data_IF_336441494633
#
_entry.id   IF_336441494633
#
_cell.length_a   1.000
_cell.length_b   1.000
_cell.length_c   1.000
_cell.angle_alpha   90.00
_cell.angle_beta   90.00
_cell.angle_gamma   90.00
#
_symmetry.space_group_name_H-M   'P 1'
#
loop_
_entity.id
_entity.type
_entity.pdbx_description
1 polymer ?
#
# COMPACT_ATOMS: atom_id res chain seq x y z
N UNK A 1 5.51 -2.47 -5.15
CA UNK A 1 4.64 -3.30 -4.63
C UNK A 1 3.83 -4.14 -5.63
N UNK A 2 3.90 -5.60 -5.61
CA UNK A 2 3.07 -5.79 -6.86
C UNK A 2 1.62 -6.29 -6.58
N UNK A 3 0.75 -5.78 -7.42
CA UNK A 3 -0.79 -6.02 -7.12
C UNK A 3 -1.56 -7.42 -6.68
N UNK A 4 -1.94 -7.35 -5.51
CA UNK A 4 -2.39 -9.22 -5.33
C UNK A 4 -3.41 -9.98 -6.20
N UNK A 5 -3.95 -9.06 -6.98
CA UNK A 5 -5.27 -9.36 -7.68
C UNK A 5 -4.45 -9.81 -9.13
N UNK A 6 -3.88 -8.78 -10.13
CA UNK A 6 -3.16 -9.08 -11.50
C UNK A 6 -2.00 -8.88 -11.68
N UNK A 7 -1.04 -9.02 -10.22
CA UNK A 7 0.08 -9.04 -11.03
C UNK A 7 0.98 -8.11 -11.37
N UNK A 8 0.35 -6.79 -11.63
CA UNK A 8 0.90 -5.54 -11.98
C UNK A 8 1.52 -4.48 -10.68
N UNK A 9 2.54 -3.84 -11.54
CA UNK A 9 3.44 -3.40 -10.56
C UNK A 9 3.24 -1.80 -10.46
N UNK A 10 2.99 -1.44 -11.04
CA UNK A 10 2.02 -0.07 -11.07
C UNK A 10 0.81 -0.07 -10.44
N UNK A 11 1.54 1.02 -9.40
CA UNK A 11 -0.13 1.35 -8.37
C UNK A 11 0.28 3.22 -7.51
N UNK A 12 -0.69 3.62 -7.57
CA UNK A 12 -0.81 4.93 -7.06
C UNK A 12 -1.45 4.78 -5.35
N UNK A 13 -0.48 5.01 -4.30
CA UNK A 13 -0.82 5.26 -3.07
C UNK A 13 -1.80 6.29 -3.16
N UNK A 14 -3.30 6.23 -2.35
CA UNK A 14 -4.27 7.20 -2.12
C UNK A 14 -4.48 7.21 -0.82
N UNK A 15 -4.25 7.13 0.37
CA UNK A 15 -4.53 7.16 1.45
C UNK A 15 -3.16 6.86 2.37
N UNK A 16 -2.61 7.62 3.11
CA UNK A 16 -1.39 6.62 4.25
C UNK A 16 -2.03 7.27 5.66
N UNK A 17 -1.49 6.28 6.48
CA UNK A 17 -1.93 6.04 7.78
C UNK A 17 -0.49 5.67 8.83
N UNK A 18 -0.39 6.20 9.66
CA UNK A 18 0.52 6.30 10.91
C UNK A 18 -0.30 5.32 11.70
N UNK A 19 0.55 4.19 11.80
CA UNK A 19 0.02 3.40 13.51
C UNK A 19 0.15 3.97 14.64
N UNK A 20 -0.76 4.28 15.74
CA UNK A 20 -0.35 4.74 17.18
C UNK A 20 0.78 4.71 17.71
N UNK A 21 1.72 3.28 17.62
CA UNK A 21 2.83 3.27 17.92
C UNK A 21 4.17 3.89 17.17
N UNK A 22 3.39 4.42 16.23
CA UNK A 22 4.82 5.49 15.13
C UNK A 22 5.28 4.36 14.03
N UNK A 23 5.22 3.03 14.57
CA UNK A 23 6.82 1.86 14.10
C UNK A 23 5.60 1.63 12.82
N UNK A 24 4.58 1.58 12.73
CA UNK A 24 4.20 0.60 10.97
C UNK A 24 3.25 2.40 10.50
N UNK A 25 3.72 2.10 9.03
CA UNK A 25 2.63 2.90 7.89
C UNK A 25 2.18 1.80 7.24
N UNK A 26 0.67 2.16 7.64
CA UNK A 26 -0.11 1.52 6.90
C UNK A 26 -1.25 2.58 5.08
N UNK A 27 -0.31 2.14 4.18
CA UNK A 27 -0.85 2.45 2.99
C UNK A 27 -1.94 1.52 2.08
N UNK A 28 -2.73 2.46 1.77
CA UNK A 28 -3.64 2.00 0.37
C UNK A 28 -3.50 2.43 -0.95
N UNK A 29 -3.34 1.35 -1.61
CA UNK A 29 -2.87 1.65 -2.84
C UNK A 29 -4.08 0.74 -3.69
N UNK A 30 -4.12 1.52 -5.23
CA UNK A 30 -5.06 1.30 -6.63
C UNK A 30 -3.89 1.04 -7.50
N UNK A 31 -4.43 0.04 -7.83
CA UNK A 31 -3.25 -0.72 -9.09
C UNK A 31 -3.80 0.08 -10.73
N UNK A 32 -3.05 0.42 -10.93
CA UNK A 32 -3.42 1.22 -12.40
C UNK A 32 -3.95 0.25 -13.42
N UNK A 33 -3.90 -1.24 -13.78
CA UNK A 33 -3.87 -2.31 -14.68
C UNK A 33 -5.55 -3.14 -14.21
N UNK A 34 -5.92 -2.65 -13.25
CA UNK A 34 -7.19 -3.35 -12.78
C UNK A 34 -8.04 -2.62 -11.85
N UNK A 35 -7.68 -1.03 -11.45
CA UNK A 35 -8.51 -0.72 -10.70
C UNK A 35 -8.73 -1.09 -9.44
N UNK A 36 -7.88 -1.94 -8.43
CA UNK A 36 -8.55 -2.89 -7.52
C UNK A 36 -7.63 -2.03 -6.75
N UNK A 37 -7.97 -1.71 -5.32
CA UNK A 37 -7.47 -1.37 -3.99
C UNK A 37 -7.17 -2.46 -3.36
N UNK A 38 -6.10 -2.23 -2.44
CA UNK A 38 -5.51 -3.19 -1.74
C UNK A 38 -4.54 -2.14 -0.71
N UNK A 39 -4.06 -2.72 0.80
CA UNK A 39 -3.02 -2.48 1.67
C UNK A 39 -1.72 -2.90 1.93
N UNK A 40 -0.86 -1.95 1.87
CA UNK A 40 0.32 -2.31 2.24
C UNK A 40 0.86 -1.77 3.60
N UNK A 41 1.22 -2.90 4.27
CA UNK A 41 2.45 -2.18 5.65
C UNK A 41 3.64 -2.16 5.71
N UNK A 42 4.22 -0.87 6.35
CA UNK A 42 5.92 -1.01 5.53
C UNK A 42 6.48 -0.58 7.37
N UNK A 43 6.76 -0.99 7.52
CA UNK A 43 7.86 -1.02 9.28
C UNK A 43 8.36 0.25 8.90
N UNK A 44 8.65 1.19 9.74
CA UNK A 44 9.73 1.97 9.74
C UNK A 44 10.45 1.23 10.31
N UNK A 45 11.82 1.38 9.52
CA UNK A 45 13.18 0.93 10.61
C UNK A 45 13.88 2.07 11.23
N UNK A 46 14.12 2.24 12.66
CA UNK A 46 14.56 3.60 12.62
C UNK A 46 16.50 3.23 12.90
#
# INVERSE_FOLDING_TARGET
MKCPFCGEIDNKVIDSRLSKDGNVIRRRRECIGCDRRFTTYEQIEE
#
